data_IF_503075884127
#
_entry.id   IF_503075884127
#
_cell.length_a   1.000
_cell.length_b   1.000
_cell.length_c   1.000
_cell.angle_alpha   90.00
_cell.angle_beta   90.00
_cell.angle_gamma   90.00
#
_symmetry.space_group_name_H-M   'P 1'
#
loop_
_entity.id
_entity.type
_entity.pdbx_description
1 polymer ?
#
# COMPACT_ATOMS: atom_id res chain seq x y z
N UNK A 1 14.15 11.85 -42.61
CA UNK A 1 14.10 12.29 -41.23
C UNK A 1 12.75 10.97 -40.95
N UNK A 2 12.95 9.93 -39.65
CA UNK A 2 12.51 8.58 -39.46
C UNK A 2 11.14 8.98 -39.27
N UNK A 3 10.42 8.54 -39.75
CA UNK A 3 8.50 8.80 -39.98
C UNK A 3 8.83 6.92 -38.97
N UNK A 4 8.59 7.93 -37.79
CA UNK A 4 8.47 7.43 -36.34
C UNK A 4 6.57 6.79 -36.06
N UNK A 5 5.98 6.90 -37.19
CA UNK A 5 4.14 6.87 -37.21
C UNK A 5 4.13 5.10 -36.86
N UNK A 6 4.88 4.39 -37.50
CA UNK A 6 4.80 2.85 -37.27
C UNK A 6 5.21 2.33 -35.65
N UNK A 7 6.35 2.93 -35.23
CA UNK A 7 6.74 2.80 -34.23
C UNK A 7 5.25 2.06 -32.95
N UNK A 8 5.49 1.46 -32.43
CA UNK A 8 4.34 0.41 -31.75
C UNK A 8 4.03 1.15 -30.55
N UNK A 9 5.21 1.92 -29.41
CA UNK A 9 5.08 2.98 -28.70
C UNK A 9 4.27 4.17 -28.94
N UNK A 10 4.58 4.51 -30.13
CA UNK A 10 3.78 6.03 -30.78
C UNK A 10 2.93 6.05 -31.04
N UNK A 11 2.16 4.99 -31.79
CA UNK A 11 0.95 4.39 -31.77
C UNK A 11 -0.18 4.38 -30.86
N UNK A 12 0.90 3.10 -29.55
CA UNK A 12 -0.19 3.12 -28.08
C UNK A 12 -0.16 4.36 -27.40
N UNK A 13 0.98 5.41 -27.62
CA UNK A 13 0.75 6.56 -26.86
C UNK A 13 -0.11 7.71 -27.71
N UNK A 14 -0.65 7.69 -28.70
CA UNK A 14 -1.07 8.35 -29.48
C UNK A 14 -3.18 7.97 -29.10
N UNK A 15 -3.32 6.78 -28.46
CA UNK A 15 -4.33 6.02 -28.19
C UNK A 15 -4.56 6.61 -27.01
N UNK A 16 -3.58 6.36 -26.07
CA UNK A 16 -3.60 6.97 -24.43
C UNK A 16 -4.08 8.60 -24.86
N UNK A 17 -3.19 9.24 -25.01
CA UNK A 17 -3.37 10.94 -25.46
C UNK A 17 -4.77 10.87 -25.66
N UNK A 18 -5.72 10.23 -26.88
CA UNK A 18 -6.85 10.35 -27.09
C UNK A 18 -8.21 10.28 -25.80
N UNK A 19 -7.38 8.82 -25.70
CA UNK A 19 -8.40 8.10 -24.37
C UNK A 19 -8.30 9.32 -23.08
N UNK A 20 -7.29 9.74 -22.57
CA UNK A 20 -7.00 10.60 -21.67
C UNK A 20 -7.69 12.39 -22.21
N UNK A 21 -7.90 12.61 -22.94
CA UNK A 21 -8.54 13.78 -23.80
C UNK A 21 -10.03 13.12 -23.41
N UNK A 22 -10.28 12.60 -24.12
CA UNK A 22 -12.00 11.82 -23.68
C UNK A 22 -12.39 11.48 -22.58
N UNK A 23 -11.99 11.09 -21.64
CA UNK A 23 -12.10 10.77 -20.36
C UNK A 23 -11.72 12.56 -19.22
N UNK A 24 -11.67 13.05 -19.87
CA UNK A 24 -11.41 14.90 -19.30
C UNK A 24 -10.35 14.71 -18.58
N UNK A 25 -9.18 13.73 -18.58
CA UNK A 25 -8.00 14.00 -17.51
C UNK A 25 -6.95 14.79 -18.14
N UNK A 26 -6.95 14.94 -18.96
CA UNK A 26 -6.17 16.39 -19.77
C UNK A 26 -7.19 17.45 -20.21
N UNK A 27 -6.78 18.66 -20.43
CA UNK A 27 -7.17 19.38 -20.87
C UNK A 27 -6.68 19.73 -22.15
N UNK A 28 -5.71 19.22 -22.71
CA UNK A 28 -4.90 19.13 -23.67
C UNK A 28 -3.47 19.00 -23.88
N UNK A 29 -2.91 19.10 -25.40
CA UNK A 29 -1.21 19.03 -25.14
C UNK A 29 -0.53 19.61 -24.50
N UNK A 30 -0.93 20.81 -24.01
CA UNK A 30 -0.13 21.81 -23.05
C UNK A 30 -0.26 21.50 -21.55
N UNK A 31 -1.42 20.39 -21.48
CA UNK A 31 -1.41 20.00 -20.10
C UNK A 31 -1.03 18.80 -19.46
N UNK A 32 -0.55 17.60 -20.91
CA UNK A 32 0.09 16.60 -20.79
C UNK A 32 1.58 16.84 -20.62
N UNK A 33 2.06 18.16 -21.49
CA UNK A 33 3.38 18.39 -21.60
C UNK A 33 3.86 19.02 -20.25
N UNK A 34 3.04 19.76 -19.42
CA UNK A 34 3.69 20.20 -18.17
C UNK A 34 3.83 18.53 -17.06
N UNK A 35 3.13 17.68 -17.29
CA UNK A 35 2.77 16.52 -16.31
C UNK A 35 4.07 15.57 -16.89
N UNK A 36 4.45 15.47 -17.97
CA UNK A 36 5.56 14.92 -18.79
C UNK A 36 6.82 15.58 -18.64
N UNK A 37 6.63 17.14 -18.26
CA UNK A 37 8.04 17.59 -17.40
C UNK A 37 8.71 18.20 -19.71
N UNK A 38 7.61 18.23 -19.90
CA UNK A 38 8.53 18.68 -22.12
C UNK A 38 7.88 19.92 -22.11
N UNK A 39 7.77 20.05 -23.32
CA UNK A 39 7.18 20.97 -24.40
C UNK A 39 6.01 20.81 -25.05
N UNK A 40 5.14 21.52 -25.38
CA UNK A 40 3.68 21.04 -26.28
C UNK A 40 4.34 20.43 -27.46
N UNK A 41 5.12 21.52 -27.89
CA UNK A 41 6.03 21.19 -29.18
C UNK A 41 6.47 19.94 -29.67
N UNK A 42 7.19 19.64 -28.27
CA UNK A 42 7.86 18.03 -28.32
C UNK A 42 6.32 17.01 -28.30
N UNK A 43 5.42 17.10 -27.60
CA UNK A 43 4.36 16.02 -27.14
C UNK A 43 3.72 16.35 -29.03
N UNK A 44 3.45 17.20 -29.40
CA UNK A 44 3.04 17.67 -30.89
C UNK A 44 3.71 16.61 -32.22
N UNK A 45 5.13 17.00 -31.85
CA UNK A 45 6.42 16.38 -32.94
C UNK A 45 5.87 14.38 -32.22
N UNK A 46 5.81 14.21 -31.20
CA UNK A 46 5.87 12.36 -30.99
C UNK A 46 4.30 12.31 -31.83
N UNK A 47 2.94 13.29 -31.34
CA UNK A 47 1.85 12.85 -32.18
C UNK A 47 1.63 12.93 -33.56
N UNK A 48 2.78 13.43 -33.83
CA UNK A 48 3.11 13.32 -35.45
C UNK A 48 4.35 12.70 -36.24
N UNK A 49 4.46 11.83 -35.37
CA UNK A 49 5.31 10.41 -35.60
C UNK A 49 7.24 11.64 -36.00
N UNK A 50 7.20 11.97 -35.52
CA UNK A 50 8.24 13.18 -36.17
C UNK A 50 9.63 12.90 -34.66
N UNK A 51 9.33 12.72 -33.95
CA UNK A 51 9.75 11.79 -32.67
C UNK A 51 9.55 10.78 -31.78
N UNK A 52 10.14 10.31 -31.28
CA UNK A 52 9.61 8.78 -30.49
C UNK A 52 9.58 9.16 -28.93
N UNK A 53 8.37 9.05 -28.16
CA UNK A 53 8.60 9.25 -26.87
C UNK A 53 9.57 8.57 -26.17
N UNK A 54 10.16 9.42 -24.83
CA UNK A 54 11.58 8.90 -24.49
C UNK A 54 10.76 7.75 -23.33
N UNK A 55 11.69 7.26 -22.45
CA UNK A 55 11.52 6.21 -21.52
C UNK A 55 10.91 6.61 -20.35
N UNK A 56 11.68 7.95 -19.81
CA UNK A 56 11.03 9.05 -18.94
C UNK A 56 9.85 9.62 -18.87
N UNK A 57 9.05 9.72 -20.13
CA UNK A 57 8.40 10.13 -20.53
C UNK A 57 7.09 9.30 -20.21
N UNK A 58 7.60 7.95 -20.89
CA UNK A 58 6.73 6.58 -20.88
C UNK A 58 6.26 6.35 -18.97
N UNK A 59 8.06 6.02 -18.09
CA UNK A 59 7.58 6.38 -16.98
C UNK A 59 6.53 7.37 -16.12
N UNK A 60 6.78 8.39 -16.61
CA UNK A 60 5.69 9.89 -16.08
C UNK A 60 4.23 9.80 -16.83
N UNK A 61 4.16 9.45 -17.63
CA UNK A 61 2.44 8.58 -18.31
C UNK A 61 2.03 7.52 -17.27
N UNK A 62 2.59 6.11 -17.07
CA UNK A 62 2.28 5.28 -15.99
C UNK A 62 1.88 5.97 -14.90
N UNK A 63 2.94 6.78 -14.28
CA UNK A 63 3.00 7.28 -12.82
C UNK A 63 2.06 8.22 -12.62
N UNK A 64 1.42 9.35 -13.46
CA UNK A 64 0.27 10.77 -13.20
C UNK A 64 -0.73 9.94 -13.61
N UNK A 65 -1.19 8.70 -14.70
CA UNK A 65 -2.19 8.69 -15.36
C UNK A 65 -2.26 6.77 -15.48
N UNK A 66 -1.75 6.19 -14.82
CA UNK A 66 -1.91 4.85 -14.48
C UNK A 66 -2.24 3.65 -15.58
N UNK A 67 -1.53 4.68 -16.65
CA UNK A 67 -1.22 3.74 -18.08
C UNK A 67 -0.55 2.49 -17.80
N UNK A 68 -0.92 1.24 -18.44
CA UNK A 68 0.08 -0.11 -18.54
C UNK A 68 1.14 -0.22 -19.80
N UNK A 69 2.62 0.33 -18.69
CA UNK A 69 3.44 -0.08 -19.97
C UNK A 69 3.87 -1.17 -20.60
N UNK A 70 2.80 -2.56 -20.24
CA UNK A 70 2.72 -3.53 -21.06
C UNK A 70 1.85 -2.74 -22.55
N UNK A 71 0.95 -2.33 -22.48
CA UNK A 71 0.37 -1.54 -23.58
C UNK A 71 0.95 -1.05 -24.43
N UNK A 72 1.80 -0.05 -23.74
CA UNK A 72 2.69 1.10 -24.86
C UNK A 72 3.65 0.50 -25.74
N UNK A 73 4.34 -0.83 -24.86
CA UNK A 73 5.12 -1.82 -25.34
C UNK A 73 4.71 -2.73 -26.55
N UNK A 74 3.18 -2.86 -26.47
CA UNK A 74 2.26 -3.83 -27.19
C UNK A 74 2.23 -4.78 -26.77
N UNK A 75 2.52 -5.46 -25.79
CA UNK A 75 2.82 -6.64 -24.92
C UNK A 75 1.33 -7.08 -24.01
N UNK A 76 0.22 -6.07 -24.61
CA UNK A 76 -1.02 -5.98 -24.00
C UNK A 76 -1.70 -5.40 -24.41
N UNK A 77 -2.92 -5.75 -24.37
CA UNK A 77 -4.30 -4.53 -24.97
C UNK A 77 -4.90 -3.77 -23.49
N UNK A 78 -4.49 -3.77 -22.55
CA UNK A 78 -4.96 -3.11 -21.46
C UNK A 78 -4.23 -2.19 -21.33
N UNK A 79 -5.26 -0.83 -21.59
CA UNK A 79 -4.65 0.22 -21.79
C UNK A 79 -4.23 1.13 -20.22
N UNK A 80 -4.76 0.24 -18.84
CA UNK A 80 -4.61 1.08 -17.80
C UNK A 80 -5.12 -0.13 -17.07
N UNK A 81 -4.03 -0.10 -15.85
CA UNK A 81 -4.01 -1.55 -15.26
C UNK A 81 -5.21 -1.94 -14.85
N UNK A 82 -6.61 -1.85 -14.41
CA UNK A 82 -7.76 -1.14 -13.51
C UNK A 82 -8.64 -1.89 -14.44
N UNK A 83 -8.64 -2.71 -15.19
CA UNK A 83 -9.94 -3.17 -16.03
C UNK A 83 -10.76 -3.99 -15.01
N UNK A 84 -11.17 -3.94 -13.78
CA UNK A 84 -11.81 -4.85 -13.17
C UNK A 84 -11.83 -3.74 -12.12
N UNK A 85 -13.22 -2.78 -12.02
CA UNK A 85 -14.60 -3.04 -11.38
C UNK A 85 -15.70 -1.78 -12.36
N UNK A 86 -16.82 -2.09 -12.43
CA UNK A 86 -18.21 -1.83 -13.12
C UNK A 86 -18.15 -0.07 -11.96
N UNK A 87 -18.62 0.96 -13.13
CA UNK A 87 -19.20 1.94 -13.00
C UNK A 87 -18.22 3.15 -11.96
N UNK A 88 -18.30 4.21 -12.17
CA UNK A 88 -18.73 5.51 -11.88
C UNK A 88 -17.40 6.39 -11.11
N UNK A 89 -16.31 5.77 -10.81
CA UNK A 89 -15.63 6.45 -10.33
C UNK A 89 -14.34 6.02 -10.33
N UNK A 90 -13.47 6.80 -10.80
CA UNK A 90 -11.82 6.67 -11.39
C UNK A 90 -11.14 6.67 -10.11
N UNK A 91 -10.18 5.45 -9.54
CA UNK A 91 -9.23 5.78 -8.43
C UNK A 91 -8.12 6.49 -8.86
N UNK A 92 -7.84 7.29 -8.10
CA UNK A 92 -6.42 7.79 -8.14
C UNK A 92 -5.54 6.82 -8.13
N UNK A 93 -4.58 5.64 -8.56
CA UNK A 93 -4.57 4.94 -8.25
C UNK A 93 -2.88 4.42 -9.27
N UNK A 94 -2.29 5.62 -9.64
CA UNK A 94 -1.01 5.68 -10.14
C UNK A 94 0.20 6.13 -9.65
N UNK A 95 -0.14 7.04 -8.47
CA UNK A 95 0.90 7.30 -7.84
C UNK A 95 1.83 6.82 -7.17
N UNK A 96 1.09 5.60 -6.60
CA UNK A 96 1.72 4.49 -5.70
C UNK A 96 3.17 3.95 -6.43
N UNK A 97 3.51 3.89 -7.41
CA UNK A 97 4.41 2.98 -7.82
C UNK A 97 6.07 3.51 -8.04
N UNK A 98 6.28 5.03 -7.44
CA UNK A 98 7.48 5.18 -7.30
C UNK A 98 8.41 6.20 -6.01
N UNK A 99 7.34 5.85 -5.03
CA UNK A 99 7.65 5.93 -3.86
C UNK A 99 8.22 4.65 -3.23
N UNK A 100 9.33 4.47 -2.41
CA UNK A 100 10.28 3.52 -1.96
C UNK A 100 8.93 2.44 -1.57
N UNK A 101 8.66 1.44 -1.79
CA UNK A 101 7.50 0.66 -2.17
C UNK A 101 7.34 0.02 -0.11
N UNK A 102 6.54 1.06 0.66
CA UNK A 102 6.07 0.24 1.54
C UNK A 102 4.77 -0.30 1.47
N UNK A 103 4.94 -1.12 0.28
CA UNK A 103 3.79 -2.22 -0.40
C UNK A 103 3.82 -3.19 0.25
N UNK A 104 4.22 -3.40 1.78
CA UNK A 104 4.01 -4.26 3.09
C UNK A 104 2.28 -4.08 2.87
N UNK A 105 1.41 -5.12 3.32
CA UNK A 105 0.15 -4.58 4.18
C UNK A 105 0.45 -4.94 5.50
N UNK A 106 1.85 -5.13 6.12
CA UNK A 106 1.97 -5.56 7.38
C UNK A 106 3.20 -4.10 7.67
N UNK A 107 2.26 -3.36 8.78
CA UNK A 107 3.28 -2.45 9.58
C UNK A 107 4.56 -2.68 10.13
N UNK A 108 5.94 -2.53 10.54
CA UNK A 108 7.01 -2.86 11.32
C UNK A 108 6.38 -1.87 12.24
N UNK A 109 6.00 -2.49 13.99
CA UNK A 109 6.62 -1.04 15.01
C UNK A 109 8.01 -1.83 15.68
N UNK A 110 8.84 -1.22 15.45
CA UNK A 110 10.30 -1.60 16.59
C UNK A 110 10.47 -1.11 18.01
N UNK A 111 10.75 -2.29 18.65
CA UNK A 111 10.60 -2.16 20.30
C UNK A 111 11.29 -0.23 20.12
N UNK A 112 12.05 0.43 19.36
CA UNK A 112 12.19 1.90 19.61
C UNK A 112 10.72 2.91 19.76
N UNK A 113 10.36 2.69 18.38
CA UNK A 113 8.76 3.41 18.30
C UNK A 113 7.30 3.03 18.69
N UNK A 114 8.16 1.67 19.92
CA UNK A 114 6.42 1.55 20.59
C UNK A 114 6.09 2.23 21.67
N UNK A 115 7.15 3.35 22.54
CA UNK A 115 6.84 4.62 22.75
C UNK A 115 5.64 5.64 22.38
N UNK A 116 6.15 5.84 20.87
CA UNK A 116 5.65 6.99 20.43
C UNK A 116 3.90 6.43 19.92
N UNK A 117 4.19 5.42 19.67
CA UNK A 117 2.99 4.06 19.30
C UNK A 117 1.70 4.25 20.06
N UNK A 118 2.04 4.29 21.93
CA UNK A 118 1.52 3.88 22.40
C UNK A 118 0.86 5.48 22.95
N UNK A 119 1.94 6.85 22.88
CA UNK A 119 1.33 7.90 22.57
C UNK A 119 0.17 8.64 21.99
N UNK A 120 0.81 8.42 20.72
CA UNK A 120 0.44 9.29 19.54
C UNK A 120 -0.25 7.99 18.60
N UNK A 121 -0.22 7.12 18.42
CA UNK A 121 -0.63 5.73 18.26
C UNK A 121 -0.04 5.83 16.52
N UNK A 122 -0.39 5.48 15.44
CA UNK A 122 0.16 5.01 14.38
C UNK A 122 0.69 6.55 13.64
N UNK A 123 0.12 7.83 13.51
CA UNK A 123 -0.06 8.78 13.29
C UNK A 123 1.33 9.90 13.59
N UNK A 124 1.90 9.25 15.00
CA UNK A 124 3.10 9.81 15.14
C UNK A 124 4.20 9.06 15.37
N UNK A 125 4.04 7.77 14.42
CA UNK A 125 5.64 7.06 14.20
C UNK A 125 5.33 6.85 12.94
N UNK A 126 4.33 7.37 11.68
CA UNK A 126 4.27 7.15 10.55
C UNK A 126 5.47 6.71 9.79
N UNK A 127 6.31 7.89 9.75
CA UNK A 127 7.23 8.10 8.96
C UNK A 127 8.38 7.26 9.78
N UNK A 128 8.44 7.01 10.55
CA UNK A 128 9.30 5.83 10.80
C UNK A 128 9.57 4.44 11.11
N UNK A 129 7.81 4.32 10.76
CA UNK A 129 7.61 2.78 10.42
C UNK A 129 7.77 1.77 8.51
N UNK A 130 8.91 0.52 8.78
CA UNK A 130 8.92 0.11 7.40
C UNK A 130 7.54 -0.88 7.82
N UNK A 131 7.00 -0.60 5.87
CA UNK A 131 6.39 -2.17 5.82
C UNK A 131 6.58 -2.99 5.12
N UNK A 132 6.26 -4.42 5.36
CA UNK A 132 6.93 -5.45 4.54
C UNK A 132 4.96 -6.54 4.00
N UNK A 133 5.48 -7.36 3.25
CA UNK A 133 4.50 -8.35 2.84
C UNK A 133 5.26 -9.62 2.93
N UNK A 134 4.25 -10.92 3.94
CA UNK A 134 4.33 -12.06 3.28
C UNK A 134 3.08 -12.49 2.79
N UNK A 135 4.46 -13.54 1.71
CA UNK A 135 3.06 -14.39 1.12
C UNK A 135 2.24 -15.02 1.40
N UNK A 136 0.90 -15.27 1.18
CA UNK A 136 -0.11 -15.94 1.32
C UNK A 136 -0.85 -15.84 3.48
N UNK A 137 -0.38 -14.26 3.67
CA UNK A 137 -0.80 -13.40 5.04
C UNK A 137 -1.60 -12.26 4.43
N UNK A 138 -2.98 -12.21 4.48
CA UNK A 138 -3.66 -11.46 3.66
C UNK A 138 -4.91 -11.05 5.24
N UNK A 139 -4.70 -9.72 4.97
CA UNK A 139 -5.83 -9.06 6.25
C UNK A 139 -5.85 -7.73 6.17
N UNK A 140 -6.80 -7.11 6.87
CA UNK A 140 -6.59 -5.79 7.11
C UNK A 140 -6.29 -5.17 8.15
N UNK A 141 -5.12 -4.07 8.38
CA UNK A 141 -4.58 -3.73 9.23
C UNK A 141 -3.82 -4.72 10.06
N UNK A 142 -2.83 -5.26 9.39
CA UNK A 142 -1.86 -5.87 9.57
C UNK A 142 -0.22 -5.06 10.20
N UNK A 143 -0.31 -5.56 11.56
CA UNK A 143 0.84 -4.76 12.35
C UNK A 143 1.55 -6.03 12.68
N UNK A 144 3.47 -5.82 12.69
CA UNK A 144 4.31 -6.82 13.38
C UNK A 144 5.09 -5.99 14.53
N UNK A 145 4.66 -6.49 15.62
CA UNK A 145 5.46 -5.78 17.12
C UNK A 145 6.69 -6.66 17.24
N UNK A 146 7.77 -6.12 17.49
CA UNK A 146 8.99 -6.70 17.92
C UNK A 146 8.99 -7.01 19.73
N UNK A 147 8.96 -8.05 19.98
CA UNK A 147 8.72 -8.76 21.46
C UNK A 147 9.83 -8.29 22.07
N UNK A 148 9.42 -7.20 23.47
CA UNK A 148 10.61 -7.41 24.07
C UNK A 148 10.52 -8.55 26.00
N UNK A 149 11.17 -8.85 25.92
CA UNK A 149 11.29 -9.77 27.41
C UNK A 149 10.81 -11.80 27.16
N UNK A 150 10.83 -12.11 28.15
CA UNK A 150 10.55 -13.52 27.78
C UNK A 150 9.31 -14.26 28.99
N UNK A 151 8.65 -12.91 28.81
CA UNK A 151 7.40 -13.45 29.81
C UNK A 151 6.00 -14.53 28.63
N UNK A 152 6.26 -14.79 27.78
CA UNK A 152 5.75 -15.92 26.86
C UNK A 152 6.56 -17.12 26.42
N UNK A 153 8.08 -17.18 26.72
CA UNK A 153 8.36 -18.68 27.15
C UNK A 153 7.64 -19.74 26.91
N UNK A 154 7.81 -20.59 26.53
CA UNK A 154 9.06 -21.02 25.33
C UNK A 154 7.88 -20.73 23.80
N UNK A 155 7.06 -20.03 24.51
CA UNK A 155 5.98 -19.69 23.00
C UNK A 155 6.21 -18.49 21.82
N UNK A 156 6.76 -17.83 22.32
CA UNK A 156 7.48 -16.45 21.86
C UNK A 156 8.37 -15.87 22.90
N UNK A 157 9.88 -15.95 21.83
CA UNK A 157 11.37 -15.41 22.84
C UNK A 157 11.43 -13.84 22.19
N UNK A 158 12.18 -13.49 23.68
CA UNK A 158 12.77 -12.06 23.25
C UNK A 158 13.72 -11.92 22.09
N UNK A 159 13.09 -10.80 20.68
CA UNK A 159 13.12 -9.89 19.97
C UNK A 159 12.35 -10.98 18.70
N UNK A 160 11.52 -11.99 19.30
CA UNK A 160 10.91 -12.37 17.66
C UNK A 160 9.90 -11.41 17.58
N UNK A 161 9.23 -11.48 16.55
CA UNK A 161 8.68 -10.52 15.37
C UNK A 161 7.07 -11.45 15.36
N UNK A 162 5.98 -10.46 16.08
CA UNK A 162 4.61 -10.85 16.37
C UNK A 162 3.85 -10.08 14.88
N UNK A 163 3.30 -10.76 13.81
CA UNK A 163 2.67 -10.27 13.31
C UNK A 163 1.19 -10.36 13.88
N UNK A 164 -0.09 -9.61 14.15
CA UNK A 164 -1.51 -9.54 14.93
C UNK A 164 -2.43 -8.22 13.56
N UNK A 165 -3.48 -9.15 13.67
CA UNK A 165 -4.64 -7.94 13.00
C UNK A 165 -5.25 -7.15 13.91
N UNK A 166 -5.58 -6.25 13.80
CA UNK A 166 -6.27 -5.18 14.47
C UNK A 166 -7.80 -5.65 15.08
N UNK A 167 -8.02 -5.94 16.38
CA UNK A 167 -10.09 -6.08 16.57
C UNK A 167 -10.30 -5.04 16.95
N UNK A 168 -11.22 -5.38 15.69
CA UNK A 168 -12.34 -4.22 15.81
C UNK A 168 -13.24 -4.19 17.14
N UNK A 169 -13.74 -2.92 17.66
CA UNK A 169 -14.63 -2.89 18.68
C UNK A 169 -15.95 -3.62 18.34
N UNK A 170 -16.37 -4.58 18.86
CA UNK A 170 -17.35 -5.29 19.36
C UNK A 170 -17.31 -7.01 18.67
N UNK A 171 -16.08 -6.97 18.00
CA UNK A 171 -15.46 -8.68 17.83
C UNK A 171 -15.23 -9.40 19.21
N UNK A 172 -15.47 -11.02 18.99
CA UNK A 172 -15.53 -11.47 20.26
C UNK A 172 -13.93 -11.97 20.30
N UNK A 173 -13.14 -11.78 21.80
CA UNK A 173 -12.24 -12.44 22.04
C UNK A 173 -12.36 -13.57 22.36
N UNK A 174 -10.97 -14.56 21.87
CA UNK A 174 -11.18 -15.62 22.40
C UNK A 174 -10.68 -16.25 23.26
N UNK A 175 -10.67 -17.15 24.28
CA UNK A 175 -10.14 -17.09 25.84
C UNK A 175 -9.24 -18.45 25.52
N UNK A 176 -7.83 -17.82 26.31
CA UNK A 176 -6.27 -18.78 25.93
C UNK A 176 -5.64 -18.52 24.51
N UNK A 177 -6.19 -17.41 24.09
CA UNK A 177 -5.78 -16.88 22.25
C UNK A 177 -4.30 -16.10 22.81
N UNK A 178 -3.42 -16.03 21.97
CA UNK A 178 -2.35 -14.73 22.13
C UNK A 178 -3.01 -13.89 21.43
N UNK A 179 -3.11 -12.58 22.29
CA UNK A 179 -3.38 -11.20 21.82
C UNK A 179 -2.04 -10.49 21.86
N UNK A 180 -1.77 -9.30 21.55
CA UNK A 180 -0.82 -8.02 21.66
C UNK A 180 -1.65 -6.73 22.07
N UNK A 181 -1.28 -6.33 23.77
CA UNK A 181 -2.54 -5.49 24.05
C UNK A 181 -1.55 -4.10 24.02
N UNK A 182 -1.68 -3.22 23.68
CA UNK A 182 -1.30 -2.36 24.11
C UNK A 182 -1.71 -1.07 25.06
N UNK A 183 -1.36 -0.92 25.69
CA UNK A 183 -1.68 -0.06 27.59
C UNK A 183 -0.96 1.17 27.71
N UNK A 184 0.03 0.94 28.74
CA UNK A 184 0.91 1.89 28.55
C UNK A 184 2.29 1.45 27.88
N UNK A 185 2.35 -0.01 27.40
CA UNK A 185 3.28 -0.39 26.69
C UNK A 185 2.89 -1.37 25.74
N UNK A 186 3.51 -1.99 24.96
CA UNK A 186 3.04 -2.94 23.87
C UNK A 186 3.22 -4.75 25.05
N UNK A 187 2.45 -5.13 24.75
CA UNK A 187 3.01 -6.63 25.38
C UNK A 187 2.41 -7.75 24.92
N UNK A 188 2.48 -8.66 24.52
CA UNK A 188 2.04 -10.09 24.16
C UNK A 188 1.92 -10.96 25.26
N UNK A 189 0.30 -11.38 25.79
CA UNK A 189 -0.16 -12.02 26.49
C UNK A 189 -1.56 -12.99 26.18
N UNK A 190 -1.64 -13.90 26.74
CA UNK A 190 -2.83 -15.19 26.75
C UNK A 190 -3.86 -14.08 27.35
N UNK A 191 -5.03 -14.16 26.68
CA UNK A 191 -6.24 -13.36 27.24
C UNK A 191 -7.55 -14.70 27.81
N UNK A 192 -7.48 -14.42 29.39
CA UNK A 192 -8.83 -15.02 29.57
C UNK A 192 -10.29 -13.77 29.83
N UNK A 193 -10.94 -13.65 29.46
CA UNK A 193 -11.95 -12.81 29.54
C UNK A 193 -12.98 -13.49 30.95
N UNK A 194 -12.86 -12.62 31.99
CA UNK A 194 -13.83 -12.27 33.07
C UNK A 194 -15.42 -11.89 33.21
N UNK A 195 -16.28 -12.76 33.01
CA UNK A 195 -17.54 -12.45 32.80
C UNK A 195 -18.31 -12.52 34.13
N UNK A 196 -19.44 -11.39 34.36
CA UNK A 196 -19.98 -11.69 35.73
C UNK A 196 -21.71 -12.76 35.57
N UNK A 197 -21.93 -12.49 36.61
CA UNK A 197 -22.98 -13.66 36.61
C UNK A 197 -24.57 -13.05 35.42
N UNK A 198 -24.31 -12.38 34.91
CA UNK A 198 -24.91 -11.65 33.82
C UNK A 198 -24.28 -12.30 31.95
N UNK A 199 -22.91 -12.89 32.30
CA UNK A 199 -22.29 -13.53 31.61
C UNK A 199 -21.77 -12.15 30.57
N UNK A 200 -21.78 -11.04 31.59
CA UNK A 200 -20.78 -9.41 30.84
C UNK A 200 -19.63 -10.01 30.78
N UNK A 201 -18.97 -9.78 29.99
CA UNK A 201 -17.38 -9.35 29.99
C UNK A 201 -16.96 -7.79 30.80
N UNK A 202 -16.81 -8.32 32.01
CA UNK A 202 -16.05 -7.16 33.39
C UNK A 202 -14.67 -7.06 33.31
N UNK A 203 -13.47 -8.09 33.22
CA UNK A 203 -12.35 -7.89 33.07
C UNK A 203 -11.47 -8.68 32.32
N UNK A 204 -10.68 -8.48 31.21
CA UNK A 204 -9.59 -9.22 30.77
C UNK A 204 -8.47 -9.67 32.09
N UNK A 205 -7.63 -10.99 32.07
CA UNK A 205 -7.13 -11.35 32.36
C UNK A 205 -5.95 -11.84 31.59
N UNK A 206 -4.96 -11.01 31.86
CA UNK A 206 -3.63 -11.69 30.87
C UNK A 206 -2.62 -11.92 31.92
N UNK A 207 -2.28 -13.32 30.74
CA UNK A 207 -1.27 -14.74 31.51
C UNK A 207 -0.44 -14.76 30.38
N UNK A 208 0.81 -14.70 31.02
CA UNK A 208 2.04 -15.31 31.02
C UNK A 208 1.75 -16.81 30.59
N UNK A 209 2.87 -17.06 29.72
CA UNK A 209 3.14 -18.55 29.31
C UNK A 209 4.65 -19.04 30.25
N UNK A 210 5.61 -17.92 30.29
CA UNK A 210 6.92 -18.19 31.11
C UNK A 210 5.95 -19.24 32.54
N UNK A 211 6.69 -20.12 32.81
CA UNK A 211 6.82 -20.63 34.37
C UNK A 211 7.48 -20.30 35.61
N UNK A 212 8.04 -19.39 35.14
CA UNK A 212 9.41 -18.88 36.32
C UNK A 212 8.46 -17.80 36.91
#
# INVERSE_FOLDING_TARGET
MGNFFDHIVNRRFRQVYQTLEEMRLIKGKSDLAKKLDTYNHVINNILKGQRNITLDQILKLCHHYGVNANFLFGLDNQMFLNESVADGELPVGSLELLEPMNHGNIMLVPVRAQAGFVLEGIEGVKDELKRFHIPGLEGSNLMAFEIEGDSMLPTITNGDIVVCEEIEPGRPLRDNQVYVVVTDGVVAKRIQQIRDGQNKVVRLRLISDNKD
#
